data_IF_763986844759
#
_entry.id   IF_763986844759
#
_cell.length_a   1.000
_cell.length_b   1.000
_cell.length_c   1.000
_cell.angle_alpha   90.00
_cell.angle_beta   90.00
_cell.angle_gamma   90.00
#
_symmetry.space_group_name_H-M   'P 1'
#
loop_
_entity.id
_entity.type
_entity.pdbx_description
1 polymer ?
#
# COMPACT_ATOMS: atom_id res chain seq x y z
N UNK A 1 -14.05 -46.05 62.63
CA UNK A 1 -13.32 -45.81 61.86
C UNK A 1 -14.74 -46.08 60.35
N UNK A 2 -14.64 -44.17 60.05
CA UNK A 2 -15.72 -43.55 58.94
C UNK A 2 -15.04 -43.79 57.40
N UNK A 3 -15.32 -44.42 56.79
CA UNK A 3 -14.82 -44.10 55.39
C UNK A 3 -15.60 -43.04 54.77
N UNK A 4 -14.56 -41.60 54.33
CA UNK A 4 -14.70 -40.63 53.48
C UNK A 4 -15.30 -41.16 51.81
N UNK A 5 -15.89 -40.86 51.21
CA UNK A 5 -16.42 -40.96 50.18
C UNK A 5 -15.33 -40.05 49.15
N UNK A 6 -14.68 -40.35 47.75
CA UNK A 6 -13.83 -39.85 47.07
C UNK A 6 -15.03 -39.10 46.04
N UNK A 7 -14.67 -37.72 46.25
CA UNK A 7 -15.69 -36.97 45.15
C UNK A 7 -14.95 -36.68 44.00
N UNK A 8 -15.44 -37.33 42.77
CA UNK A 8 -14.62 -37.18 41.60
C UNK A 8 -15.02 -35.51 40.94
N UNK A 9 -14.05 -34.86 40.93
CA UNK A 9 -13.99 -33.61 40.01
C UNK A 9 -14.33 -33.80 38.54
N UNK A 10 -15.31 -33.73 37.88
CA UNK A 10 -15.36 -33.26 36.40
C UNK A 10 -14.71 -32.32 36.18
N UNK A 11 -13.69 -32.48 35.49
CA UNK A 11 -13.18 -30.81 34.53
C UNK A 11 -14.00 -30.66 33.51
N UNK A 12 -15.12 -29.89 33.06
CA UNK A 12 -15.34 -30.34 31.87
C UNK A 12 -14.45 -28.47 30.73
N UNK A 13 -13.92 -29.72 29.93
CA UNK A 13 -12.70 -28.58 29.29
C UNK A 13 -13.66 -28.22 28.30
N UNK A 14 -14.01 -26.77 28.52
CA UNK A 14 -14.88 -26.27 27.30
C UNK A 14 -14.07 -25.67 26.16
N UNK A 15 -13.75 -26.63 25.07
CA UNK A 15 -13.12 -26.39 23.99
C UNK A 15 -13.83 -25.56 23.27
N UNK A 16 -12.96 -24.23 23.82
CA UNK A 16 -13.61 -22.84 22.64
C UNK A 16 -12.88 -22.83 21.28
N UNK A 17 -13.80 -23.41 20.42
CA UNK A 17 -13.37 -22.97 19.57
C UNK A 17 -13.44 -21.50 18.85
N UNK A 18 -11.90 -21.53 18.52
CA UNK A 18 -11.65 -20.06 18.23
C UNK A 18 -11.83 -19.97 16.80
N UNK A 19 -12.97 -19.59 16.29
CA UNK A 19 -13.71 -19.28 14.97
C UNK A 19 -13.08 -17.93 14.29
N UNK A 20 -11.42 -18.04 13.84
CA UNK A 20 -10.93 -16.91 13.04
C UNK A 20 -11.67 -16.26 12.10
N UNK A 21 -11.23 -15.01 12.89
CA UNK A 21 -12.19 -14.07 11.88
C UNK A 21 -11.89 -13.88 10.45
N UNK A 22 -13.06 -14.36 9.30
CA UNK A 22 -12.98 -14.12 8.03
C UNK A 22 -11.73 -13.13 7.83
N UNK A 23 -11.00 -14.28 6.59
CA UNK A 23 -9.96 -13.19 6.09
C UNK A 23 -10.32 -12.19 5.54
N UNK A 24 -9.69 -10.83 5.93
CA UNK A 24 -9.48 -9.32 5.78
C UNK A 24 -8.69 -9.01 3.61
N UNK A 25 -8.94 -10.07 3.16
CA UNK A 25 -8.64 -10.30 1.74
C UNK A 25 -10.29 -9.47 0.86
N UNK A 26 -10.07 -8.82 -0.54
CA UNK A 26 -11.10 -8.62 -0.89
C UNK A 26 -11.68 -9.88 -1.55
N UNK A 27 -12.95 -9.89 -2.02
CA UNK A 27 -13.59 -11.11 -2.02
C UNK A 27 -12.61 -12.09 -2.90
N UNK A 28 -12.79 -13.13 -2.52
CA UNK A 28 -11.87 -14.28 -2.92
C UNK A 28 -12.32 -14.52 -4.34
N UNK A 29 -13.60 -14.60 -4.80
CA UNK A 29 -13.90 -14.48 -6.29
C UNK A 29 -13.63 -13.39 -7.11
N UNK A 30 -13.58 -11.82 -6.58
CA UNK A 30 -12.90 -10.82 -7.24
C UNK A 30 -11.62 -10.80 -7.71
N UNK A 31 -10.85 -11.37 -6.54
CA UNK A 31 -9.43 -11.37 -6.81
C UNK A 31 -8.94 -12.68 -7.60
N UNK A 32 -9.61 -13.50 -7.37
CA UNK A 32 -9.47 -14.48 -8.91
C UNK A 32 -9.52 -14.10 -10.18
N UNK A 33 -11.29 -13.55 -9.71
CA UNK A 33 -11.34 -12.95 -11.50
C UNK A 33 -10.53 -12.12 -11.89
N UNK A 34 -9.95 -11.09 -11.04
CA UNK A 34 -8.67 -10.12 -11.53
C UNK A 34 -7.52 -10.65 -11.96
N UNK A 35 -7.00 -11.72 -10.98
CA UNK A 35 -5.78 -12.71 -11.39
C UNK A 35 -5.86 -13.13 -12.96
N UNK A 36 -7.05 -13.57 -13.63
CA UNK A 36 -7.65 -14.41 -14.58
C UNK A 36 -7.34 -12.90 -15.79
N UNK A 37 -8.18 -12.21 -15.17
CA UNK A 37 -8.10 -10.72 -16.43
C UNK A 37 -6.18 -10.94 -16.69
N UNK A 38 -5.67 -10.64 -15.49
CA UNK A 38 -4.18 -10.26 -15.38
C UNK A 38 -3.27 -10.84 -16.18
N UNK A 39 -3.51 -12.76 -16.18
CA UNK A 39 -2.74 -13.72 -16.61
C UNK A 39 -3.52 -13.62 -18.22
N UNK A 40 -4.77 -13.89 -18.61
CA UNK A 40 -4.87 -13.61 -20.17
C UNK A 40 -4.37 -12.10 -20.65
N UNK A 41 -4.12 -10.86 -20.13
CA UNK A 41 -3.87 -10.28 -20.82
C UNK A 41 -1.66 -10.57 -20.63
N UNK A 42 -1.44 -10.84 -20.17
CA UNK A 42 0.15 -11.16 -19.78
C UNK A 42 0.56 -12.26 -21.34
N UNK A 43 -0.33 -13.41 -21.57
CA UNK A 43 -0.15 -14.27 -22.28
C UNK A 43 -0.10 -13.58 -23.72
N UNK A 44 -1.02 -12.41 -23.45
CA UNK A 44 -1.18 -11.96 -24.95
C UNK A 44 -0.62 -10.86 -25.72
N UNK A 45 0.87 -10.32 -24.76
CA UNK A 45 1.71 -9.41 -24.95
C UNK A 45 2.98 -10.37 -24.94
N UNK A 46 3.05 -11.46 -24.74
CA UNK A 46 4.13 -12.43 -25.07
C UNK A 46 5.28 -11.98 -23.45
N UNK A 47 5.25 -10.87 -23.18
CA UNK A 47 6.91 -10.90 -22.29
C UNK A 47 6.02 -11.08 -21.07
N UNK A 48 6.88 -11.87 -19.88
CA UNK A 48 6.96 -11.96 -18.45
C UNK A 48 6.96 -10.27 -17.76
N UNK A 49 5.99 -10.10 -17.29
CA UNK A 49 5.45 -8.35 -16.11
C UNK A 49 6.71 -8.54 -15.43
N UNK A 50 7.26 -9.71 -15.26
CA UNK A 50 8.32 -9.57 -14.17
C UNK A 50 9.89 -8.75 -14.58
N UNK A 51 10.29 -8.69 -16.01
CA UNK A 51 11.05 -7.88 -16.13
C UNK A 51 11.13 -6.74 -16.69
N UNK A 52 10.02 -6.08 -17.09
CA UNK A 52 9.60 -5.22 -17.68
C UNK A 52 10.77 -3.84 -16.83
N UNK A 53 11.39 -4.29 -15.97
CA UNK A 53 12.37 -3.04 -15.70
C UNK A 53 13.64 -3.76 -15.52
N UNK A 54 14.69 -3.33 -16.02
CA UNK A 54 15.85 -3.69 -16.11
C UNK A 54 16.43 -4.03 -14.97
N UNK A 55 17.23 -4.90 -14.37
CA UNK A 55 17.81 -5.19 -12.96
C UNK A 55 19.15 -3.78 -13.05
N UNK A 56 18.38 -2.33 -13.85
CA UNK A 56 19.09 -1.33 -13.90
C UNK A 56 19.98 -0.85 -12.78
N UNK A 57 21.70 -0.33 -13.15
CA UNK A 57 22.06 -0.19 -11.88
C UNK A 57 21.67 1.22 -11.11
N UNK A 58 20.45 0.93 -10.57
CA UNK A 58 19.85 1.70 -9.83
C UNK A 58 19.80 1.46 -8.35
N UNK A 59 20.44 2.03 -8.00
CA UNK A 59 20.79 2.14 -6.36
C UNK A 59 22.60 1.49 -6.03
N UNK A 60 22.68 2.13 -5.18
CA UNK A 60 24.24 2.13 -4.43
C UNK A 60 23.98 0.39 -3.75
N UNK A 61 25.34 0.02 -3.61
CA UNK A 61 24.65 -1.41 -3.11
C UNK A 61 24.21 -1.60 -1.64
N UNK A 62 24.98 -0.48 -0.73
CA UNK A 62 24.80 -0.10 0.22
C UNK A 62 23.28 0.26 0.84
N UNK A 63 22.80 0.65 -0.40
CA UNK A 63 21.34 1.25 0.49
C UNK A 63 20.73 0.11 0.36
N UNK A 64 21.10 -1.06 -1.28
CA UNK A 64 20.44 -2.29 -1.23
C UNK A 64 20.40 -3.09 0.51
N UNK A 65 21.28 -3.75 0.87
CA UNK A 65 21.88 -4.09 1.85
C UNK A 65 20.94 -3.09 3.10
N UNK A 66 20.74 -1.90 2.95
CA UNK A 66 19.95 -1.23 4.18
C UNK A 66 18.73 -1.69 4.18
N UNK A 67 17.99 -1.66 2.75
CA UNK A 67 16.99 -2.15 2.54
C UNK A 67 16.28 -3.37 2.77
N UNK A 68 16.93 -4.52 2.40
CA UNK A 68 17.22 -5.88 3.37
C UNK A 68 17.47 -5.60 4.78
N UNK A 69 18.42 -5.08 5.14
CA UNK A 69 18.17 -4.85 6.88
C UNK A 69 16.83 -4.30 7.67
N UNK A 70 16.78 -3.46 6.90
CA UNK A 70 15.41 -2.84 7.33
C UNK A 70 14.24 -3.65 7.34
N UNK A 71 13.98 -4.24 6.53
CA UNK A 71 12.60 -5.33 6.31
C UNK A 71 12.98 -6.02 7.46
N UNK A 72 14.05 -6.98 7.57
CA UNK A 72 14.40 -8.19 8.76
C UNK A 72 13.79 -7.16 9.95
N UNK A 73 14.44 -5.81 10.46
CA UNK A 73 14.14 -5.60 11.57
C UNK A 73 12.71 -4.98 11.76
N UNK A 74 12.12 -4.37 10.50
CA UNK A 74 10.62 -4.20 10.70
C UNK A 74 9.57 -5.62 10.75
N UNK A 75 10.15 -6.75 10.17
CA UNK A 75 9.27 -7.99 10.69
C UNK A 75 9.81 -8.51 12.24
N UNK A 76 10.36 -8.29 12.16
CA UNK A 76 11.10 -8.97 13.85
C UNK A 76 10.50 -7.82 14.71
N UNK A 77 10.46 -6.61 14.91
CA UNK A 77 9.70 -5.70 15.43
C UNK A 77 8.27 -6.56 15.42
N UNK A 78 7.89 -6.20 14.05
CA UNK A 78 6.37 -5.95 14.35
C UNK A 78 5.93 -7.65 14.92
N UNK A 79 6.52 -8.79 14.68
CA UNK A 79 6.65 -10.10 15.29
C UNK A 79 6.26 -9.93 16.90
N UNK A 80 7.46 -8.74 17.46
CA UNK A 80 7.18 -8.73 19.03
C UNK A 80 5.98 -7.79 19.56
N UNK A 81 5.84 -6.68 18.76
CA UNK A 81 4.94 -5.61 19.24
C UNK A 81 3.72 -5.56 18.78
N UNK A 82 3.40 -5.82 17.44
CA UNK A 82 2.20 -5.77 16.66
C UNK A 82 2.16 -6.87 15.88
N UNK A 83 1.74 -8.62 16.59
CA UNK A 83 1.86 -9.56 15.51
C UNK A 83 0.62 -9.30 14.86
N UNK A 84 -0.72 -9.07 15.16
CA UNK A 84 -1.59 -8.61 14.62
C UNK A 84 -1.66 -8.35 13.19
N UNK A 85 -1.11 -6.92 13.34
CA UNK A 85 -0.68 -6.07 12.13
C UNK A 85 0.07 -6.50 10.79
N UNK A 86 1.29 -7.73 11.72
CA UNK A 86 1.89 -8.54 10.79
C UNK A 86 0.79 -9.47 9.90
N UNK A 87 0.05 -10.03 10.81
CA UNK A 87 -0.57 -11.22 10.08
C UNK A 87 -1.42 -10.08 9.24
N UNK A 88 -2.21 -9.13 9.46
CA UNK A 88 -2.59 -8.72 8.56
C UNK A 88 -1.65 -8.16 6.91
N UNK A 89 -1.08 -7.67 7.19
CA UNK A 89 0.29 -7.31 6.29
C UNK A 89 0.40 -8.32 5.28
N UNK A 90 0.41 -10.13 5.97
CA UNK A 90 0.69 -11.37 5.42
C UNK A 90 -0.26 -11.68 4.78
N UNK A 91 -1.50 -11.54 5.33
CA UNK A 91 -2.69 -12.07 4.44
C UNK A 91 -2.95 -11.31 3.07
N UNK A 92 -2.44 -9.82 2.92
CA UNK A 92 -2.73 -9.44 1.71
C UNK A 92 -2.42 -11.02 0.60
N UNK A 93 -2.68 -10.70 -0.23
CA UNK A 93 -2.94 -12.13 -1.78
C UNK A 93 -2.29 -10.66 -2.65
N UNK A 94 -1.58 -11.99 -4.03
CA UNK A 94 -0.75 -11.27 -5.15
C UNK A 94 -1.40 -10.12 -5.37
N UNK A 95 -2.92 -10.37 -5.51
CA UNK A 95 -3.93 -9.32 -6.14
C UNK A 95 -3.82 -8.26 -5.71
N UNK A 96 -4.05 -7.96 -4.24
CA UNK A 96 -4.00 -6.48 -3.05
C UNK A 96 -3.55 -5.49 -3.32
N UNK A 97 -1.64 -5.93 -3.89
CA UNK A 97 -1.11 -4.68 -3.88
C UNK A 97 -0.61 -4.49 -5.90
N UNK A 98 -1.17 -3.83 -6.73
CA UNK A 98 -0.77 -2.94 -7.81
C UNK A 98 0.59 -2.25 -8.12
N UNK A 99 1.10 -2.73 -9.04
CA UNK A 99 2.82 -1.67 -9.02
C UNK A 99 2.36 -1.33 -10.42
N UNK A 100 2.04 -0.07 -10.99
CA UNK A 100 2.75 0.39 -12.27
C UNK A 100 3.96 0.56 -12.54
N UNK A 101 4.39 -0.32 -13.53
CA UNK A 101 6.09 0.09 -13.39
C UNK A 101 6.64 1.61 -14.08
N UNK A 102 7.59 1.98 -13.56
CA UNK A 102 8.43 3.05 -13.59
C UNK A 102 9.48 2.90 -14.12
N UNK A 103 10.26 4.27 -14.65
CA UNK A 103 11.69 3.92 -14.94
C UNK A 103 12.53 4.38 -13.85
N UNK A 104 12.30 5.45 -13.03
CA UNK A 104 13.18 6.40 -11.98
C UNK A 104 12.80 5.38 -10.49
N UNK A 105 11.90 5.21 -9.82
CA UNK A 105 11.30 4.33 -9.15
C UNK A 105 11.35 3.07 -9.28
N UNK A 106 11.56 2.33 -7.75
CA UNK A 106 11.23 1.30 -7.78
C UNK A 106 10.16 0.15 -6.40
N UNK A 107 8.97 1.05 -6.23
CA UNK A 107 8.40 0.38 -5.23
C UNK A 107 8.22 -0.75 -4.94
N UNK A 108 8.33 -1.81 -6.02
CA UNK A 108 8.02 -3.43 -5.37
C UNK A 108 9.44 -3.89 -5.31
N UNK A 109 10.56 -3.28 -5.06
CA UNK A 109 11.70 -3.62 -4.10
C UNK A 109 11.71 -3.29 -2.78
N UNK A 110 10.90 -2.34 -2.54
CA UNK A 110 10.43 -2.13 -1.00
C UNK A 110 9.36 -3.53 -0.61
N UNK A 111 8.84 -3.63 -1.37
CA UNK A 111 7.26 -4.79 -1.18
C UNK A 111 8.34 -6.21 -1.29
N UNK A 112 9.03 -6.09 -1.87
CA UNK A 112 10.26 -7.46 -1.49
C UNK A 112 11.07 -7.71 -0.56
N UNK A 113 11.61 -6.48 0.00
CA UNK A 113 12.50 -6.64 0.86
C UNK A 113 11.50 -6.32 2.22
N UNK A 114 10.29 -6.29 2.26
CA UNK A 114 9.07 -6.64 3.13
C UNK A 114 7.94 -8.14 3.13
N UNK A 115 8.80 -8.77 1.98
CA UNK A 115 8.27 -10.01 1.42
C UNK A 115 6.88 -9.98 1.36
N UNK A 116 6.15 -8.60 1.27
CA UNK A 116 4.88 -8.30 0.53
C UNK A 116 4.75 -8.88 -0.94
N UNK A 117 3.79 -9.48 -0.88
CA UNK A 117 2.59 -9.97 -2.28
C UNK A 117 2.66 -8.87 -3.19
N UNK A 118 2.69 -9.08 -4.19
CA UNK A 118 2.39 -7.93 -5.30
C UNK A 118 2.41 -8.27 -6.68
N UNK A 119 1.62 -7.50 -7.74
CA UNK A 119 2.11 -7.65 -9.14
C UNK A 119 2.85 -6.40 -9.77
N UNK A 120 3.45 -6.52 -10.69
CA UNK A 120 3.92 -5.12 -11.39
C UNK A 120 3.43 -5.21 -12.59
N UNK A 121 2.95 -4.17 -13.27
CA UNK A 121 1.80 -4.26 -14.46
C UNK A 121 2.66 -3.12 -15.28
N UNK A 122 2.47 -3.11 -16.62
CA UNK A 122 3.05 -1.92 -17.08
C UNK A 122 2.06 -0.82 -17.38
N UNK A 123 2.33 0.42 -17.25
CA UNK A 123 1.47 1.70 -17.20
C UNK A 123 0.51 1.79 -17.77
N UNK A 124 0.52 1.20 -19.18
CA UNK A 124 -0.21 0.80 -20.38
C UNK A 124 -1.77 -0.17 -19.91
N UNK A 125 -1.38 -0.93 -19.04
CA UNK A 125 -2.85 -2.04 -18.95
C UNK A 125 -3.42 -1.50 -17.90
N UNK A 126 -2.99 0.01 -17.55
CA UNK A 126 -4.18 0.84 -16.40
C UNK A 126 -4.82 1.21 -17.27
N UNK A 127 -4.94 1.33 -18.40
CA UNK A 127 -6.32 1.71 -19.65
C UNK A 127 -7.47 0.64 -19.53
N UNK A 128 -7.37 -1.15 -19.43
CA UNK A 128 -7.97 -1.99 -19.59
C UNK A 128 -8.04 -2.77 -18.02
N UNK A 129 -7.00 -2.49 -17.46
CA UNK A 129 -7.20 -3.55 -16.23
C UNK A 129 -8.12 -2.71 -15.12
N UNK A 130 -9.44 -3.46 -14.74
CA UNK A 130 -10.25 -3.39 -14.12
C UNK A 130 -9.65 -3.40 -12.54
N UNK A 131 -9.59 -2.22 -11.58
CA UNK A 131 -8.92 -2.66 -10.29
C UNK A 131 -9.99 -2.43 -9.05
N UNK A 132 -9.97 -3.45 -8.45
CA UNK A 132 -10.64 -3.47 -7.27
C UNK A 132 -10.54 -2.30 -6.09
N UNK A 133 -11.92 -2.11 -6.06
CA UNK A 133 -11.63 -0.97 -4.77
C UNK A 133 -10.92 -1.29 -3.41
N UNK A 134 -10.98 -2.55 -3.19
CA UNK A 134 -9.80 -2.85 -1.99
C UNK A 134 -8.36 -2.91 -2.33
N UNK A 135 -7.78 -3.00 -3.16
CA UNK A 135 -6.53 -3.12 -3.98
C UNK A 135 -5.91 -1.66 -3.50
N UNK A 136 -4.37 -1.77 -3.27
CA UNK A 136 -3.88 -0.86 -3.48
C UNK A 136 -2.75 -0.59 -4.61
N UNK A 137 -3.03 0.73 -5.21
CA UNK A 137 -2.37 0.73 -6.65
C UNK A 137 -0.85 1.63 -6.23
N UNK A 138 0.02 1.29 -6.40
CA UNK A 138 1.49 2.26 -6.74
C UNK A 138 1.76 2.74 -7.70
N UNK A 139 2.16 3.53 -8.40
CA UNK A 139 2.46 4.47 -9.39
C UNK A 139 3.96 4.70 -9.43
N UNK A 140 5.12 4.08 -9.47
CA UNK A 140 6.55 4.38 -10.07
C UNK A 140 6.35 6.24 -10.70
N UNK A 141 7.35 6.62 -10.42
CA UNK A 141 7.99 7.74 -11.22
C UNK A 141 8.60 7.13 -13.10
N UNK A 142 8.14 7.56 -14.05
CA UNK A 142 7.14 9.56 -14.00
C UNK A 142 5.91 9.53 -13.27
N UNK A 143 5.44 8.15 -13.77
CA UNK A 143 3.25 7.98 -14.04
C UNK A 143 3.24 8.56 -14.91
N UNK A 144 3.31 7.97 -16.14
CA UNK A 144 2.98 8.55 -18.12
C UNK A 144 2.10 7.59 -17.96
N UNK A 145 1.00 8.43 -17.78
CA UNK A 145 -0.76 7.47 -18.25
C UNK A 145 -1.07 8.18 -19.13
N UNK A 146 -2.01 7.02 -19.82
CA UNK A 146 -3.24 7.83 -20.61
C UNK A 146 -4.58 8.84 -20.04
N UNK A 147 -5.29 9.46 -21.11
CA UNK A 147 -6.30 10.13 -20.23
C UNK A 147 -7.06 9.12 -19.47
N UNK A 148 -7.51 7.81 -20.27
CA UNK A 148 -7.95 6.98 -19.37
C UNK A 148 -7.51 6.22 -18.29
N UNK A 149 -6.91 5.53 -18.68
CA UNK A 149 -5.91 5.23 -17.11
C UNK A 149 -6.11 6.71 -15.91
N UNK A 150 -5.91 7.89 -16.53
CA UNK A 150 -6.44 8.71 -15.37
C UNK A 150 -7.63 8.86 -14.81
N UNK A 151 -8.47 8.52 -15.71
CA UNK A 151 -9.89 8.68 -15.19
C UNK A 151 -10.07 7.13 -14.35
N UNK A 152 -9.41 5.71 -14.93
CA UNK A 152 -10.07 5.26 -13.95
C UNK A 152 -9.10 5.16 -12.65
N UNK A 153 -7.98 5.51 -12.12
CA UNK A 153 -7.53 5.52 -11.61
C UNK A 153 -7.96 6.62 -10.33
N UNK A 154 -8.69 7.85 -10.90
CA UNK A 154 -9.80 8.18 -9.67
C UNK A 154 -11.00 7.72 -9.68
N UNK A 155 -11.56 6.93 -10.40
CA UNK A 155 -13.00 6.11 -10.16
C UNK A 155 -12.39 5.16 -8.84
N UNK A 156 -10.69 4.45 -9.34
CA UNK A 156 -10.79 3.48 -8.44
C UNK A 156 -10.64 4.01 -6.92
N UNK A 157 -10.00 5.37 -6.85
CA UNK A 157 -9.63 5.95 -5.63
C UNK A 157 -11.08 6.30 -4.85
N UNK A 158 -11.94 6.74 -5.77
CA UNK A 158 -13.33 7.31 -5.39
C UNK A 158 -13.97 5.92 -4.62
N UNK A 159 -13.66 5.15 -4.97
CA UNK A 159 -14.60 3.97 -4.57
C UNK A 159 -14.10 2.76 -3.21
N UNK A 160 -12.87 3.43 -3.02
CA UNK A 160 -12.24 3.03 -1.48
C UNK A 160 -10.96 2.28 -1.82
N UNK A 161 -9.96 2.50 -3.49
CA UNK A 161 -8.75 2.18 -4.05
C UNK A 161 -7.45 3.09 -2.81
N UNK A 162 -6.55 2.65 -2.57
CA UNK A 162 -5.66 2.90 -2.12
C UNK A 162 -4.97 3.30 -3.57
N UNK A 163 -4.11 4.53 -3.16
CA UNK A 163 -3.06 4.88 -4.17
C UNK A 163 -1.84 5.96 -3.67
N UNK A 164 -1.08 5.19 -3.96
CA UNK A 164 0.55 5.63 -3.93
C UNK A 164 1.32 6.04 -5.04
N UNK A 165 1.79 7.48 -4.82
CA UNK A 165 2.57 7.84 -6.01
C UNK A 165 3.58 8.90 -5.74
N UNK A 166 4.77 8.64 -6.86
CA UNK A 166 6.24 9.42 -6.33
C UNK A 166 6.41 10.55 -7.43
N UNK A 167 7.27 11.45 -6.72
CA UNK A 167 8.14 12.57 -7.64
C UNK A 167 7.36 13.47 -8.96
N UNK A 168 7.60 12.29 -10.01
CA UNK A 168 6.93 13.69 -11.58
C UNK A 168 5.23 12.75 -11.34
N UNK A 169 4.82 12.05 -10.85
CA UNK A 169 3.31 11.50 -11.06
C UNK A 169 2.68 12.67 -9.98
N UNK A 170 3.44 13.21 -9.36
CA UNK A 170 2.17 14.65 -8.60
C UNK A 170 2.03 15.54 -10.24
N UNK A 171 2.71 15.94 -11.48
CA UNK A 171 2.02 16.66 -12.18
C UNK A 171 1.47 15.03 -13.08
N UNK A 172 1.66 13.94 -13.48
CA UNK A 172 1.22 13.13 -14.39
C UNK A 172 0.45 12.67 -14.27
N UNK A 173 -0.37 12.41 -13.08
CA UNK A 173 -1.18 11.86 -12.31
C UNK A 173 -1.91 12.42 -11.01
N UNK A 174 -1.58 12.83 -10.41
CA UNK A 174 -2.33 13.68 -9.38
C UNK A 174 -2.96 15.14 -9.57
N UNK A 175 -1.77 15.78 -10.72
CA UNK A 175 -2.83 17.32 -10.60
C UNK A 175 -3.78 16.95 -11.88
N UNK A 176 -3.50 15.76 -12.62
CA UNK A 176 -5.09 15.25 -13.96
C UNK A 176 -6.29 14.50 -12.50
N UNK A 177 -5.90 13.68 -12.19
CA UNK A 177 -7.04 12.50 -11.32
C UNK A 177 -7.83 13.27 -10.17
N UNK A 178 -6.67 14.80 -9.70
CA UNK A 178 -7.14 14.93 -8.49
C UNK A 178 -7.36 16.67 -8.45
N UNK A 179 -7.79 17.29 -10.08
CA UNK A 179 -7.73 18.79 -10.15
C UNK A 179 -8.32 19.81 -8.51
N UNK A 180 -7.49 20.84 -8.86
CA UNK A 180 -7.58 21.77 -7.28
C UNK A 180 -6.95 21.04 -5.72
N UNK A 181 -6.05 19.76 -5.57
CA UNK A 181 -5.42 19.57 -4.45
C UNK A 181 -4.24 19.96 -5.16
N UNK A 182 -3.30 19.41 -5.15
CA UNK A 182 -2.30 19.90 -5.67
C UNK A 182 -1.65 20.28 -6.77
N UNK A 183 0.07 20.06 -7.29
CA UNK A 183 0.04 20.97 -8.71
C UNK A 183 1.94 21.01 -8.14
N UNK A 184 2.70 20.63 -9.26
CA UNK A 184 3.96 21.21 -9.16
C UNK A 184 4.04 22.56 -10.06
N UNK A 185 4.97 23.50 -9.63
CA UNK A 185 4.82 24.93 -9.98
C UNK A 185 6.11 24.90 -10.99
N UNK A 186 6.97 24.10 -11.11
CA UNK A 186 7.98 24.11 -12.88
C UNK A 186 9.26 24.55 -11.65
N UNK A 187 9.95 24.49 -10.92
CA UNK A 187 10.54 24.45 -10.37
C UNK A 187 11.05 23.27 -9.60
N UNK A 188 12.18 22.42 -10.23
CA UNK A 188 12.66 20.72 -9.65
C UNK A 188 13.67 21.49 -8.73
N UNK A 189 14.32 20.32 -7.69
CA UNK A 189 15.16 20.29 -7.21
C UNK A 189 16.24 20.14 -7.62
N UNK A 190 17.43 20.32 -7.40
CA UNK A 190 18.71 19.87 -7.36
C UNK A 190 19.25 18.20 -6.51
N UNK A 191 20.18 17.22 -6.80
CA UNK A 191 20.92 16.42 -6.02
C UNK A 191 21.16 16.69 -4.39
N UNK A 192 20.22 16.87 -3.45
CA UNK A 192 20.03 17.08 -1.99
C UNK A 192 19.68 16.04 -1.10
N UNK A 193 20.26 16.01 -0.09
CA UNK A 193 20.11 15.56 0.98
C UNK A 193 19.49 16.49 2.01
N UNK A 194 18.04 16.66 2.68
CA UNK A 194 17.57 17.40 3.23
C UNK A 194 17.01 17.03 4.89
N UNK A 195 17.27 17.62 5.84
CA UNK A 195 16.33 17.40 7.53
C UNK A 195 15.06 17.28 7.19
N UNK A 196 14.33 16.40 7.32
CA UNK A 196 12.88 16.13 7.58
C UNK A 196 12.69 16.90 8.91
N UNK A 197 11.15 17.04 9.06
CA UNK A 197 10.33 16.95 10.04
C UNK A 197 9.32 16.32 10.30
N UNK A 198 8.49 15.55 10.88
CA UNK A 198 7.30 15.50 11.01
C UNK A 198 6.33 15.62 11.65
N UNK A 199 5.24 16.03 11.27
CA UNK A 199 4.22 17.10 10.87
C UNK A 199 3.10 16.90 11.98
N UNK A 200 2.58 16.05 11.82
CA UNK A 200 1.59 15.36 12.76
C UNK A 200 2.31 13.62 13.24
N UNK A 201 2.94 13.21 14.70
CA UNK A 201 3.13 12.07 14.90
C UNK A 201 2.14 11.61 15.62
N UNK A 202 0.91 11.61 15.39
CA UNK A 202 -0.33 10.83 15.63
C UNK A 202 -0.59 10.11 14.36
N UNK A 203 -0.91 11.05 13.52
CA UNK A 203 -1.08 10.38 12.30
C UNK A 203 -0.71 8.63 12.44
N UNK A 204 -1.83 7.86 11.86
CA UNK A 204 -1.34 6.28 11.76
C UNK A 204 -0.72 5.73 11.14
N UNK A 205 -0.60 7.01 9.70
CA UNK A 205 0.14 6.37 8.92
C UNK A 205 2.24 6.64 9.21
N UNK A 206 2.55 7.43 10.07
CA UNK A 206 3.18 7.61 10.97
C UNK A 206 3.90 7.06 12.08
N UNK A 207 3.15 6.01 12.37
CA UNK A 207 3.42 5.47 13.10
C UNK A 207 4.37 4.43 13.82
N UNK A 208 5.64 4.83 14.07
CA UNK A 208 6.49 4.03 14.50
C UNK A 208 7.81 4.19 13.61
N UNK A 209 6.98 5.24 12.15
CA UNK A 209 8.30 5.69 11.33
C UNK A 209 9.63 5.61 11.88
N UNK A 210 9.47 7.03 12.61
CA UNK A 210 10.75 7.39 13.60
C UNK A 210 11.14 6.76 14.86
N UNK A 211 12.23 5.96 15.09
CA UNK A 211 12.12 5.26 16.06
C UNK A 211 13.33 5.92 16.86
N UNK A 212 13.79 7.13 16.44
CA UNK A 212 14.80 7.80 17.35
C UNK A 212 14.55 9.29 17.06
N UNK A 213 14.95 10.08 18.29
CA UNK A 213 14.71 11.27 18.12
C UNK A 213 16.19 12.40 17.15
N UNK A 214 16.64 11.78 17.07
CA UNK A 214 17.84 12.36 15.34
C UNK A 214 16.45 12.51 14.29
N UNK A 215 16.77 13.56 13.89
CA UNK A 215 15.99 14.44 12.42
C UNK A 215 16.49 13.39 11.33
N UNK A 216 15.61 13.11 10.79
CA UNK A 216 15.97 12.20 10.06
C UNK A 216 15.83 12.87 8.47
N UNK A 217 16.66 12.06 7.10
CA UNK A 217 17.19 13.24 6.58
C UNK A 217 16.07 12.35 5.30
N UNK A 218 15.94 13.15 3.75
CA UNK A 218 15.23 12.91 2.98
C UNK A 218 16.60 13.23 1.73
N UNK A 219 16.23 12.20 0.85
CA UNK A 219 17.16 12.62 -0.64
C UNK A 219 16.05 13.10 -1.76
N UNK A 220 16.45 14.34 -2.06
CA UNK A 220 15.85 14.72 -3.03
C UNK A 220 16.61 14.41 -4.09
N UNK A 221 16.26 14.12 -5.03
CA UNK A 221 16.91 13.73 -6.17
C UNK A 221 16.63 14.97 -7.59
N UNK A 222 17.84 14.79 -8.17
CA UNK A 222 17.70 15.89 -9.43
C UNK A 222 16.49 16.03 -10.31
N UNK A 223 15.90 17.08 -10.19
CA UNK A 223 14.99 16.94 -11.11
C UNK A 223 13.41 16.74 -10.64
N UNK A 224 13.59 16.35 -9.03
CA UNK A 224 12.32 15.89 -8.46
C UNK A 224 11.43 17.09 -8.19
N UNK A 225 9.97 17.05 -8.10
CA UNK A 225 9.05 17.86 -7.93
C UNK A 225 8.39 18.30 -6.60
N UNK A 226 8.79 19.73 -6.13
CA UNK A 226 8.26 19.87 -5.15
C UNK A 226 6.81 19.97 -5.23
N UNK A 227 5.77 19.63 -3.74
CA UNK A 227 4.43 20.05 -4.17
C UNK A 227 3.76 20.73 -3.12
N UNK A 228 3.04 21.99 -4.16
CA UNK A 228 2.13 22.95 -3.82
C UNK A 228 0.92 21.81 -3.49
N UNK A 229 0.29 22.81 -2.38
CA UNK A 229 -0.50 22.61 -1.99
C UNK A 229 -1.64 23.52 -2.42
N UNK A 230 -2.75 22.89 -3.05
CA UNK A 230 -3.81 24.09 -3.59
C UNK A 230 -5.32 23.98 -2.40
N UNK A 231 -5.21 22.68 -1.95
CA UNK A 231 -6.13 22.85 -0.92
C UNK A 231 -5.97 22.32 0.30
N UNK A 232 -5.73 23.03 1.39
CA UNK A 232 -5.12 22.73 2.70
C UNK A 232 -6.32 22.14 3.75
N UNK A 233 -7.10 22.19 3.54
CA UNK A 233 -8.38 21.75 4.08
C UNK A 233 -8.62 20.19 3.77
N UNK A 234 -8.20 19.44 2.82
CA UNK A 234 -8.41 18.26 2.11
C UNK A 234 -6.92 17.92 2.19
N UNK A 235 -5.72 18.55 1.94
CA UNK A 235 -4.25 17.92 1.96
C UNK A 235 -3.51 17.83 3.64
N UNK A 236 -3.33 16.70 3.89
CA UNK A 236 -2.79 17.16 5.17
C UNK A 236 -1.30 16.40 4.89
N UNK A 237 -0.54 17.60 5.42
CA UNK A 237 1.27 17.11 5.13
C UNK A 237 2.20 16.45 6.20
N UNK A 238 2.36 15.27 6.08
CA UNK A 238 2.79 14.33 6.58
C UNK A 238 4.35 14.34 7.42
N UNK A 239 4.42 14.92 6.41
CA UNK A 239 6.94 15.23 6.74
C UNK A 239 6.61 16.22 6.07
N UNK A 240 7.67 17.11 6.65
CA UNK A 240 7.94 18.28 5.97
C UNK A 240 9.19 18.48 5.82
N UNK A 241 10.22 19.53 5.18
CA UNK A 241 11.09 19.96 5.61
C UNK A 241 11.29 21.49 5.44
N UNK A 242 11.97 22.02 6.44
CA UNK A 242 11.76 23.67 6.22
C UNK A 242 13.54 23.99 5.34
N UNK A 243 14.22 23.26 5.55
CA UNK A 243 15.57 23.18 4.19
C UNK A 243 15.04 23.50 3.07
N UNK A 244 14.52 22.15 2.44
CA UNK A 244 13.64 22.35 1.27
C UNK A 244 12.72 23.41 1.07
N UNK A 245 11.51 24.09 2.18
CA UNK A 245 11.23 25.27 2.06
C UNK A 245 11.97 26.28 1.19
N UNK A 246 13.02 26.71 1.86
CA UNK A 246 14.44 27.72 2.07
C UNK A 246 15.24 27.65 0.61
N UNK A 247 15.02 26.55 0.46
CA UNK A 247 15.97 26.24 -1.25
C UNK A 247 15.18 25.91 -2.33
N UNK A 248 14.16 25.20 -2.18
CA UNK A 248 13.27 25.13 -3.59
C UNK A 248 11.67 25.80 -3.87
N UNK A 249 11.20 26.82 -2.63
CA UNK A 249 9.94 27.60 -2.23
C UNK A 249 9.07 26.51 -1.32
N UNK A 250 8.71 25.10 -1.68
CA UNK A 250 8.15 24.54 -0.57
C UNK A 250 8.43 23.04 -0.03
N UNK A 251 7.65 23.14 0.88
CA UNK A 251 8.22 22.40 2.13
C UNK A 251 7.62 20.76 2.23
N UNK A 252 6.14 20.26 1.27
CA UNK A 252 5.69 19.49 1.90
C UNK A 252 6.67 18.05 1.02
N UNK A 253 7.01 17.29 1.80
CA UNK A 253 7.92 15.92 1.66
C UNK A 253 7.22 14.65 1.55
N UNK A 254 5.89 14.36 2.41
CA UNK A 254 5.14 13.79 2.09
C UNK A 254 3.25 14.19 2.31
N UNK A 255 2.88 13.72 1.83
CA UNK A 255 1.01 14.30 1.85
C UNK A 255 0.16 13.37 1.67
N UNK A 256 -1.03 13.30 2.38
CA UNK A 256 -1.91 12.31 2.35
C UNK A 256 -3.57 13.07 2.16
N UNK A 257 -4.30 12.57 1.06
CA UNK A 257 -5.50 12.69 1.36
C UNK A 257 -6.45 11.85 0.94
N UNK A 258 -7.58 12.14 1.40
CA UNK A 258 -8.99 11.26 1.09
C UNK A 258 -9.75 11.75 -0.16
N UNK A 259 -10.41 10.37 -0.92
CA UNK A 259 -11.22 11.59 -2.37
C UNK A 259 -12.52 10.30 -2.22
N UNK A 260 -13.12 10.49 -2.37
CA UNK A 260 -14.33 9.64 -1.97
C UNK A 260 -13.78 8.70 -0.31
N UNK A 261 -14.30 7.06 -0.88
CA UNK A 261 -14.05 6.29 0.25
C UNK A 261 -12.70 6.11 0.00
N UNK A 262 -11.36 6.60 -0.64
CA UNK A 262 -10.05 5.89 -0.81
C UNK A 262 -9.15 7.30 -0.11
N UNK A 263 -8.28 6.72 -0.71
CA UNK A 263 -6.82 7.80 -0.12
C UNK A 263 -5.83 7.60 -1.13
N UNK A 264 -4.85 9.12 -1.30
CA UNK A 264 -3.86 9.10 -2.26
C UNK A 264 -3.25 9.46 -0.82
N UNK A 265 -1.54 8.90 -1.62
CA UNK A 265 -0.26 9.05 -0.44
C UNK A 265 0.42 9.80 -1.08
N UNK A 266 1.06 10.90 -1.54
CA UNK A 266 2.60 11.28 -2.44
C UNK A 266 3.38 11.97 -1.85
N UNK A 267 4.48 11.56 -2.15
CA UNK A 267 5.78 11.54 -1.86
C UNK A 267 7.03 13.01 -3.16
N UNK A 268 7.58 13.75 -2.73
CA UNK A 268 8.51 14.40 -3.32
C UNK A 268 9.88 13.37 -3.45
N UNK A 269 10.52 13.23 -4.43
CA UNK A 269 11.32 12.13 -4.41
C UNK A 269 10.92 10.16 -4.65
N UNK A 270 11.99 9.26 -4.18
CA UNK A 270 11.50 8.21 -4.14
C UNK A 270 11.23 7.52 -3.36
N UNK A 271 10.27 6.44 -2.57
CA UNK A 271 10.24 6.09 -1.33
C UNK A 271 11.61 5.05 -1.41
N UNK A 272 12.05 4.24 -2.94
CA UNK A 272 13.16 3.24 -2.64
C UNK A 272 14.32 4.09 -2.65
N UNK A 273 14.64 4.56 -1.29
CA UNK A 273 16.11 5.74 -1.73
C UNK A 273 17.38 4.79 -2.24
N UNK A 274 17.90 5.30 -3.36
CA UNK A 274 19.25 4.76 -3.42
C UNK A 274 19.93 5.32 -3.06
N UNK A 275 20.22 6.31 -2.15
CA UNK A 275 21.53 6.88 -1.50
C UNK A 275 20.63 7.86 -0.15
N UNK A 276 22.26 8.00 0.79
CA UNK A 276 21.94 8.91 1.70
C UNK A 276 23.11 9.49 2.19
N UNK A 277 23.09 10.58 2.53
CA UNK A 277 24.12 10.92 3.15
C UNK A 277 24.30 11.11 4.34
N UNK A 278 25.80 10.86 4.96
CA UNK A 278 25.91 10.59 6.62
C UNK A 278 26.86 11.72 6.79
N UNK A 279 26.20 12.37 7.14
CA UNK A 279 26.92 14.00 8.28
C UNK A 279 27.63 13.73 9.64
N UNK A 280 26.32 13.23 10.76
CA UNK A 280 26.82 12.59 11.97
C UNK A 280 27.40 11.61 12.48
N UNK A 281 28.16 11.75 13.24
CA UNK A 281 29.00 10.93 13.88
C UNK A 281 28.04 9.21 14.59
N UNK A 282 26.80 9.42 14.83
CA UNK A 282 25.77 8.62 15.03
C UNK A 282 25.34 7.89 13.59
N UNK A 283 25.12 8.71 12.59
CA UNK A 283 24.76 8.44 11.26
C UNK A 283 25.68 7.48 10.59
N UNK A 284 27.19 7.71 11.46
CA UNK A 284 28.09 6.92 10.68
C UNK A 284 28.42 5.65 10.90
N UNK A 285 27.59 5.17 12.50
CA UNK A 285 27.83 4.22 13.14
C UNK A 285 27.41 2.84 12.21
N UNK A 286 27.86 1.54 12.42
CA UNK A 286 27.37 0.33 12.39
C UNK A 286 25.96 0.21 12.68
N UNK A 287 24.95 -0.08 12.02
CA UNK A 287 23.07 -0.80 11.97
C UNK A 287 22.84 -1.07 13.69
N UNK A 288 23.98 -2.20 13.55
CA UNK A 288 23.42 -2.84 15.08
C UNK A 288 23.33 -2.15 16.24
N UNK A 289 24.42 -0.52 16.02
CA UNK A 289 23.60 0.37 17.34
C UNK A 289 22.12 0.98 17.03
N UNK A 290 21.49 0.83 15.67
CA UNK A 290 20.29 1.07 15.52
C UNK A 290 19.30 0.46 15.82
N UNK A 291 20.09 -1.07 15.87
CA UNK A 291 19.12 -2.28 15.63
C UNK A 291 19.09 -2.46 17.60
N UNK A 292 19.55 -2.73 18.08
CA UNK A 292 19.71 -2.52 19.62
C UNK A 292 19.16 -1.72 20.44
N UNK A 293 19.82 -0.21 19.65
CA UNK A 293 19.30 1.29 20.28
C UNK A 293 17.86 1.27 20.51
N UNK A 294 17.25 1.79 18.86
CA UNK A 294 16.17 2.28 18.29
C UNK A 294 15.30 1.28 17.98
N UNK A 295 15.68 -0.09 17.26
CA UNK A 295 14.94 -1.07 17.07
C UNK A 295 14.42 -1.62 18.43
N UNK A 296 15.34 -1.91 19.75
CA UNK A 296 15.35 -2.43 20.58
C UNK A 296 15.52 -4.51 20.20
N UNK A 297 16.32 -4.57 19.47
CA UNK A 297 16.59 -6.18 19.10
C UNK A 297 17.47 -6.48 20.08
N UNK A 298 17.07 -7.92 20.72
CA UNK A 298 17.91 -8.42 21.53
C UNK A 298 19.12 -9.54 20.74
N UNK A 299 20.12 -9.25 21.52
CA UNK A 299 21.39 -10.52 20.51
C UNK A 299 20.92 -11.73 19.63
N UNK A 300 19.61 -12.60 20.18
CA UNK A 300 19.28 -13.53 19.38
C UNK A 300 18.80 -13.36 17.98
N UNK A 301 18.18 -12.12 18.09
CA UNK A 301 17.37 -11.53 16.64
C UNK A 301 18.67 -11.21 15.77
N UNK A 302 19.28 -10.14 16.65
CA UNK A 302 20.76 -9.99 15.57
C UNK A 302 21.37 -11.22 14.41
N UNK A 303 21.64 -12.18 16.05
CA UNK A 303 22.19 -13.69 15.80
C UNK A 303 21.65 -14.32 14.30
N UNK A 304 20.14 -14.28 14.43
CA UNK A 304 19.22 -14.56 13.40
C UNK A 304 18.99 -14.22 11.98
N UNK A 305 19.19 -12.63 12.15
CA UNK A 305 19.28 -11.96 11.51
C UNK A 305 20.76 -12.34 10.76
N UNK A 306 21.91 -12.60 11.12
CA UNK A 306 22.68 -12.38 10.52
C UNK A 306 23.55 -14.20 9.89
N UNK A 307 22.47 -15.35 10.52
CA UNK A 307 22.42 -16.46 10.17
C UNK A 307 21.96 -16.33 9.06
N UNK A 308 21.24 -15.54 8.13
CA UNK A 308 20.13 -15.08 7.01
C UNK A 308 20.85 -14.39 5.99
N UNK A 309 22.34 -14.46 6.52
CA UNK A 309 23.00 -13.22 5.46
C UNK A 309 22.57 -11.93 5.41
N UNK A 310 22.11 -11.08 6.54
CA UNK A 310 22.07 -10.15 6.90
C UNK A 310 22.75 -9.30 7.68
N UNK A 311 23.95 -8.61 7.52
CA UNK A 311 24.99 -8.51 8.70
C UNK A 311 24.99 -6.99 8.35
N UNK A 312 24.39 -6.50 9.83
CA UNK A 312 23.98 -5.31 10.36
C UNK A 312 25.78 -4.50 10.37
N UNK A 313 26.17 -4.73 10.40
CA UNK A 313 27.85 -4.55 10.40
C UNK A 313 28.09 -4.11 8.92
N UNK A 314 27.86 -4.17 7.98
CA UNK A 314 27.79 -3.98 6.54
C UNK A 314 27.20 -2.41 6.21
N UNK A 315 26.22 -2.41 6.68
CA UNK A 315 25.34 -1.12 6.79
C UNK A 315 25.47 0.26 8.19
N UNK A 316 25.47 1.10 7.49
CA UNK A 316 25.45 2.33 8.43
C UNK A 316 23.98 2.82 8.99
N UNK A 317 24.23 3.13 10.49
CA UNK A 317 23.19 3.97 10.77
C UNK A 317 21.88 4.57 10.21
N UNK A 318 22.94 5.66 9.94
CA UNK A 318 21.70 6.57 9.02
C UNK A 318 21.16 5.85 7.32
N UNK A 319 21.75 4.84 7.17
CA UNK A 319 20.98 4.41 5.95
C UNK A 319 20.07 3.40 6.38
N UNK A 320 20.26 2.99 7.21
CA UNK A 320 19.34 1.83 7.64
C UNK A 320 18.09 2.32 8.05
N UNK A 321 18.08 3.97 9.23
CA UNK A 321 17.01 4.40 9.42
C UNK A 321 16.26 5.02 8.65
N UNK A 322 17.04 5.29 7.72
CA UNK A 322 15.95 5.96 6.01
C UNK A 322 15.40 4.93 5.35
N UNK A 323 15.73 3.09 5.75
CA UNK A 323 15.10 2.24 4.64
C UNK A 323 14.13 1.96 5.33
N UNK A 324 14.40 1.65 7.06
CA UNK A 324 13.53 1.77 7.99
C UNK A 324 12.53 2.54 8.00
N UNK A 325 12.52 3.57 8.12
CA UNK A 325 11.28 4.74 7.52
C UNK A 325 10.33 4.12 6.89
N UNK A 326 11.16 3.75 5.08
CA UNK A 326 9.98 4.56 4.28
C UNK A 326 9.54 2.38 4.47
N UNK A 327 9.83 1.99 4.50
CA UNK A 327 9.19 0.53 4.78
C UNK A 327 8.13 0.36 5.87
N UNK A 328 8.82 1.13 7.21
CA UNK A 328 7.52 1.12 8.06
C UNK A 328 5.94 2.11 7.25
N UNK A 329 6.48 2.90 6.69
CA UNK A 329 5.97 3.95 6.48
C UNK A 329 4.42 3.14 5.02
N UNK A 330 4.97 2.55 4.71
CA UNK A 330 4.66 1.18 3.62
C UNK A 330 3.72 0.46 4.49
N UNK A 331 4.21 -0.22 5.24
CA UNK A 331 3.55 -1.46 6.13
C UNK A 331 2.47 -0.81 6.59
N UNK A 332 2.22 0.64 7.51
CA UNK A 332 1.05 1.02 7.95
C UNK A 332 0.49 1.28 7.01
N UNK A 333 0.41 2.67 5.96
CA UNK A 333 -0.30 2.35 4.82
C UNK A 333 -0.96 0.77 4.04
N UNK A 334 -0.33 -0.33 3.72
CA UNK A 334 -0.99 -1.64 3.51
C UNK A 334 -2.06 -2.29 4.75
N UNK A 335 -1.41 -2.33 6.11
CA UNK A 335 -2.23 -2.20 6.99
C UNK A 335 -3.18 -1.88 7.39
N UNK A 336 -3.15 -0.14 7.37
CA UNK A 336 -4.64 1.09 7.20
C UNK A 336 -4.84 0.07 6.16
N UNK A 337 -5.00 -0.23 4.68
CA UNK A 337 -5.60 -0.48 3.82
C UNK A 337 -6.70 -1.66 3.98
N UNK A 338 -5.88 -3.35 4.56
CA UNK A 338 -7.01 -3.87 5.28
C UNK A 338 -7.85 -3.73 5.83
N UNK A 339 -7.24 -2.56 7.05
CA UNK A 339 -8.37 -2.13 8.36
C UNK A 339 -9.39 -1.72 7.37
N UNK A 340 -9.18 -0.67 6.33
CA UNK A 340 -9.96 -0.24 5.86
C UNK A 340 -11.04 -0.67 4.96
N UNK A 341 -10.47 -2.03 4.28
CA UNK A 341 -11.36 -3.32 3.20
C UNK A 341 -12.50 -4.03 4.12
N UNK A 342 -12.36 -4.08 5.70
CA UNK A 342 -13.18 -4.82 6.51
C UNK A 342 -14.47 -3.94 6.38
N UNK A 343 -14.40 -2.50 7.08
CA UNK A 343 -14.86 -1.64 6.62
C UNK A 343 -15.83 -1.43 5.48
N UNK A 344 -15.20 -1.24 4.28
CA UNK A 344 -15.87 -1.49 3.21
C UNK A 344 -16.81 -2.91 3.08
N UNK A 345 -15.86 -4.08 3.13
CA UNK A 345 -16.56 -5.34 2.71
C UNK A 345 -18.39 -4.96 3.02
N UNK A 346 -18.29 -4.60 4.81
CA UNK A 346 -19.52 -4.15 5.45
C UNK A 346 -20.75 -3.62 4.80
N UNK A 347 -20.66 -3.01 3.63
CA UNK A 347 -21.11 -1.99 2.71
C UNK A 347 -21.48 -3.39 1.16
N UNK A 348 -20.80 -4.24 0.83
CA UNK A 348 -20.83 -5.32 -0.07
C UNK A 348 -21.50 -6.46 0.60
N UNK A 349 -22.48 -6.26 1.04
CA UNK A 349 -22.80 -7.81 1.61
C UNK A 349 -23.73 -8.98 1.17
N UNK A 350 -23.97 -8.72 0.54
CA UNK A 350 -24.77 -9.29 -0.59
C UNK A 350 -23.76 -9.96 -1.76
N UNK A 351 -24.40 -11.14 -1.97
CA UNK A 351 -23.56 -12.16 -3.18
C UNK A 351 -24.18 -12.72 -4.02
N UNK A 352 -23.73 -12.70 -5.62
CA UNK A 352 -24.67 -13.13 -6.17
C UNK A 352 -24.21 -14.85 -6.39
N UNK A 353 -25.42 -15.17 -6.74
CA UNK A 353 -25.78 -16.80 -6.83
C UNK A 353 -25.30 -17.57 -7.78
N UNK A 354 -25.21 -16.80 -9.17
CA UNK A 354 -24.07 -17.37 -10.27
C UNK A 354 -24.83 -15.90 -11.04
N UNK A 355 -23.45 -16.35 -12.14
CA UNK A 355 -23.10 -15.21 -13.42
C UNK A 355 -24.24 -14.93 -13.99
N UNK A 356 -24.04 -13.94 -13.96
CA UNK A 356 -25.28 -12.51 -14.02
C UNK A 356 -24.69 -11.31 -15.27
N UNK A 357 -25.51 -11.00 -16.61
CA UNK A 357 -25.46 -9.88 -17.24
C UNK A 357 -26.16 -8.73 -16.06
N UNK A 358 -25.71 -7.39 -16.29
CA UNK A 358 -26.07 -6.67 -15.65
C UNK A 358 -27.14 -5.73 -16.47
N UNK A 359 -28.22 -5.33 -16.19
CA UNK A 359 -29.53 -4.74 -16.87
C UNK A 359 -29.53 -3.89 -16.65
N UNK A 360 -30.17 -2.78 -17.21
CA UNK A 360 -31.09 -1.61 -17.31
C UNK A 360 -32.14 -2.01 -16.42
N UNK A 361 -33.16 -0.97 -15.78
CA UNK A 361 -33.93 -0.58 -14.72
C UNK A 361 -35.03 -1.44 -15.78
N UNK A 362 -35.54 -1.55 -16.78
CA UNK A 362 -36.45 -2.11 -17.46
C UNK A 362 -35.86 -3.84 -18.13
N UNK A 363 -35.58 -4.06 -17.56
CA UNK A 363 -34.65 -5.66 -17.86
C UNK A 363 -33.79 -5.80 -19.13
N UNK A 364 -33.32 -4.74 -19.66
CA UNK A 364 -32.62 -5.14 -20.96
C UNK A 364 -31.12 -4.97 -20.60
N UNK A 365 -30.35 -5.83 -21.86
CA UNK A 365 -28.57 -5.63 -21.48
C UNK A 365 -28.04 -4.56 -20.99
N UNK A 366 -27.33 -4.19 -19.75
CA UNK A 366 -26.57 -2.87 -20.12
C UNK A 366 -25.72 -2.73 -21.24
N UNK A 367 -25.77 -1.30 -21.61
CA UNK A 367 -24.80 -0.94 -22.90
C UNK A 367 -23.48 -1.39 -22.96
N UNK A 368 -23.11 -1.42 -21.47
CA UNK A 368 -21.22 -2.00 -21.33
C UNK A 368 -21.16 -3.20 -21.37
N UNK A 369 -22.55 -4.25 -21.58
CA UNK A 369 -22.27 -5.56 -21.64
C UNK A 369 -21.53 -6.36 -20.41
N UNK A 370 -21.64 -5.66 -19.34
CA UNK A 370 -20.75 -5.74 -17.79
C UNK A 370 -21.80 -7.03 -17.40
N UNK A 371 -20.86 -8.00 -16.39
CA UNK A 371 -20.89 -8.96 -16.34
C UNK A 371 -20.97 -9.03 -14.21
N UNK A 372 -21.47 -9.59 -13.55
CA UNK A 372 -21.47 -10.04 -12.37
C UNK A 372 -20.84 -11.41 -12.19
N UNK A 373 -20.23 -11.88 -11.58
CA UNK A 373 -19.65 -13.30 -11.18
C UNK A 373 -20.42 -13.96 -10.26
N UNK A 374 -20.13 -15.13 -10.37
CA UNK A 374 -21.12 -15.73 -9.28
C UNK A 374 -19.78 -15.77 -7.95
N UNK A 375 -20.51 -15.59 -6.60
CA UNK A 375 -20.03 -15.79 -5.39
C UNK A 375 -19.36 -14.16 -5.46
N UNK A 376 -19.42 -12.93 -6.59
CA UNK A 376 -19.18 -11.50 -6.21
C UNK A 376 -19.68 -10.62 -5.11
N UNK A 377 -19.34 -9.80 -4.70
CA UNK A 377 -19.42 -9.27 -2.95
C UNK A 377 -20.54 -8.05 -4.07
N UNK A 378 -21.50 -7.84 -3.44
CA UNK A 378 -21.96 -6.39 -4.14
C UNK A 378 -22.67 -5.73 -3.34
N UNK A 379 -22.95 -4.46 -3.29
CA UNK A 379 -23.55 -3.31 -2.40
C UNK A 379 -25.05 -2.80 -3.53
N UNK A 380 -25.90 -3.38 -2.46
CA UNK A 380 -27.31 -2.89 -3.15
C UNK A 380 -27.38 -1.48 -2.79
N UNK A 381 -27.41 -0.80 -4.15
CA UNK A 381 -28.01 0.87 -3.83
C UNK A 381 -29.32 1.01 -3.94
N UNK A 382 -30.31 0.16 -4.21
CA UNK A 382 -31.98 0.17 -4.48
C UNK A 382 -32.24 -0.95 -4.92
N UNK A 383 -33.83 -1.19 -4.76
CA UNK A 383 -34.48 -2.16 -4.91
C UNK A 383 -35.70 -1.66 -5.02
N UNK A 384 -36.14 -1.81 -6.09
CA UNK A 384 -37.72 -1.81 -6.95
C UNK A 384 -38.33 -2.87 -7.69
N UNK A 385 -39.61 -3.33 -7.18
CA UNK A 385 -40.30 -3.96 -8.10
C UNK A 385 -39.60 -5.19 -7.91
N UNK A 386 -39.32 -6.24 -7.38
CA UNK A 386 -37.89 -7.77 -7.17
C UNK A 386 -36.90 -7.64 -8.28
N UNK A 387 -36.24 -6.17 -8.05
CA UNK A 387 -34.74 -6.15 -9.01
C UNK A 387 -34.74 -5.46 -7.84
N UNK A 388 -32.94 -5.11 -7.97
CA UNK A 388 -32.19 -4.50 -6.97
C UNK A 388 -30.96 -4.02 -8.26
N UNK A 389 -30.54 -2.53 -8.25
CA UNK A 389 -29.40 -2.08 -8.74
C UNK A 389 -27.97 -2.50 -7.49
N UNK A 390 -27.34 -2.92 -8.20
CA UNK A 390 -25.76 -3.13 -7.70
C UNK A 390 -24.73 -2.55 -7.96
N UNK A 391 -23.88 -3.14 -7.27
CA UNK A 391 -22.38 -2.08 -7.84
C UNK A 391 -21.28 -3.34 -7.23
N UNK A 392 -20.50 -3.87 -8.50
CA UNK A 392 -19.22 -4.81 -7.27
C UNK A 392 -18.49 -4.41 -7.15
N UNK A 393 -16.93 -4.84 -6.47
CA UNK A 393 -15.83 -4.40 -6.10
C UNK A 393 -14.75 -3.58 -7.19
N UNK A 394 -15.47 -3.77 -8.92
CA UNK A 394 -14.81 -3.20 -9.67
C UNK A 394 -15.42 -2.01 -10.15
N UNK A 395 -16.42 -1.45 -9.21
CA UNK A 395 -17.39 -0.59 -9.81
C UNK A 395 -18.41 -0.57 -10.88
N UNK A 396 -18.24 -1.86 -11.30
CA UNK A 396 -19.33 -1.92 -12.79
C UNK A 396 -20.77 -1.82 -11.92
N UNK A 397 -22.05 -0.91 -12.34
CA UNK A 397 -23.61 -1.05 -11.72
C UNK A 397 -24.33 -1.60 -12.61
N UNK A 398 -25.56 -2.10 -12.37
CA UNK A 398 -26.33 -2.35 -12.82
C UNK A 398 -27.67 -3.32 -12.25
N UNK A 399 -28.93 -3.20 -12.69
CA UNK A 399 -30.12 -4.27 -11.89
C UNK A 399 -29.80 -5.87 -12.11
N UNK A 400 -30.39 -6.29 -11.31
CA UNK A 400 -30.31 -8.23 -10.92
C UNK A 400 -31.56 -8.29 -10.85
N UNK A 401 -32.16 -9.60 -10.86
CA UNK A 401 -33.04 -9.81 -10.28
C UNK A 401 -32.98 -9.72 -7.90
N UNK A 402 -33.80 -9.60 -7.32
CA UNK A 402 -33.43 -9.93 -6.45
C UNK A 402 -33.05 -10.90 -6.01
N UNK A 403 -33.46 -11.99 -6.45
CA UNK A 403 -33.37 -13.52 -5.60
C UNK A 403 -32.23 -14.08 -6.35
N UNK A 404 -31.83 -13.29 -6.94
CA UNK A 404 -30.55 -13.53 -7.90
C UNK A 404 -29.16 -13.41 -6.80
N UNK A 405 -29.42 -12.75 -5.47
CA UNK A 405 -28.79 -12.22 -4.34
C UNK A 405 -28.87 -13.41 -3.19
N UNK A 406 -27.72 -13.44 -2.93
CA UNK A 406 -27.49 -13.97 -1.15
C UNK A 406 -27.44 -12.91 -0.49
N UNK A 407 -27.86 -12.96 1.01
CA UNK A 407 -27.95 -11.96 1.74
C UNK A 407 -27.05 -12.24 3.35
#
# INVERSE_FOLDING_TARGET
>A
MRKLPRLLVFVVVAVVTHTSPARAGGGKAESAAFEQKLKAKQSSSGDPLTDAVPDGKLGNERMRKANRAAGEILKTRMQQEQKADLELMREAGQADVVVAAGVYDRLQDILAAMEVKHVVVPPELLDELPLLATQTLMINCPGMLSRKAIQNVRQFVERGGHLVTTDWALHNVLAKAFPGTVRFRGRTTTDDVVAIEVTDATDPLLADVLLQKERPRWWLETSSYPITILDAKTVRVLVSSKEMKRKYGESPIVIAFAYGEGQVLHMTSHLFLQRSRLVTASEKQKGGSFAKGAAKLNDAAISSMKAKGVDLDEVATGELTGAYAMQKLSANLLIGKQKANRKLLESYKAKVKQDRALETRDGKAAASGAKVGKDFNVKVLREEAGRALVQDLFGEQGWVPADALER
#
